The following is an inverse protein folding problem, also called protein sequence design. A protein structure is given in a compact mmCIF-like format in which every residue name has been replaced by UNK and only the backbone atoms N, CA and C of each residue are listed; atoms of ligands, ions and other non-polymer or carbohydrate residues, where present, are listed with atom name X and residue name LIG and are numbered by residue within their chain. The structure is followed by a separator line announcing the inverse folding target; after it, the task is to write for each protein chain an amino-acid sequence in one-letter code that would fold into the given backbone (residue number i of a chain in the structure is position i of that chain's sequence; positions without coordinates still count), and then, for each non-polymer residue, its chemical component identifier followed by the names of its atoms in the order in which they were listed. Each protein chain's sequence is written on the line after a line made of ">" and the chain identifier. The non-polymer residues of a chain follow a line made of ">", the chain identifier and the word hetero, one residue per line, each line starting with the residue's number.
data_IF_230836784522
#
_entry.id   IF_230836784522
#
_cell.length_a   1.000
_cell.length_b   1.000
_cell.length_c   1.000
_cell.angle_alpha   90.00
_cell.angle_beta   90.00
_cell.angle_gamma   90.00
#
_symmetry.space_group_name_H-M   'P 1'
#
loop_
_entity.id
_entity.type
_entity.pdbx_description
1 polymer ?
#
# COMPACT_ATOMS: atom_id res chain seq x y z
N UNK A 1 -4.66 -21.27 4.38
CA UNK A 1 -5.34 -20.36 3.61
C UNK A 1 -5.26 -21.65 2.56
N UNK A 2 -6.19 -21.09 1.52
CA UNK A 2 -6.23 -22.16 0.67
C UNK A 2 -5.35 -21.92 -0.64
N UNK A 3 -4.78 -22.41 -1.51
CA UNK A 3 -3.81 -22.05 -3.03
C UNK A 3 -4.93 -21.13 -3.67
N UNK A 4 -6.65 -21.06 -4.00
CA UNK A 4 -7.05 -20.70 -4.24
C UNK A 4 -7.06 -19.23 -3.90
N UNK A 5 -7.12 -19.40 -2.67
CA UNK A 5 -7.28 -17.61 -1.97
C UNK A 5 -6.19 -17.26 -2.27
N UNK A 6 -5.17 -17.80 -2.01
CA UNK A 6 -3.58 -17.35 -1.92
C UNK A 6 -3.40 -16.77 -3.39
N UNK A 7 -3.59 -16.96 -4.47
CA UNK A 7 -3.78 -16.57 -6.21
C UNK A 7 -4.19 -15.47 -5.98
N UNK A 8 -5.74 -15.48 -5.52
CA UNK A 8 -6.21 -14.28 -5.36
C UNK A 8 -5.58 -13.45 -4.87
N UNK A 9 -5.24 -13.49 -3.37
CA UNK A 9 -4.29 -12.45 -2.67
C UNK A 9 -3.26 -12.04 -3.29
N UNK A 10 -2.36 -12.76 -4.17
CA UNK A 10 -1.17 -12.26 -4.90
C UNK A 10 -1.34 -11.12 -6.09
N UNK A 11 -2.65 -12.18 -6.73
CA UNK A 11 -3.09 -11.11 -8.18
C UNK A 11 -3.45 -9.89 -7.64
N UNK A 12 -4.31 -9.68 -6.39
CA UNK A 12 -5.15 -8.50 -5.80
C UNK A 12 -4.32 -7.26 -5.34
N UNK A 13 -2.70 -7.91 -4.83
CA UNK A 13 -1.61 -7.00 -4.62
C UNK A 13 -1.15 -5.66 -5.59
N UNK A 14 -1.16 -6.54 -7.07
CA UNK A 14 -0.49 -6.03 -8.60
C UNK A 14 -2.04 -4.67 -8.60
N UNK A 15 -3.33 -4.63 -8.51
CA UNK A 15 -3.87 -4.08 -8.08
C UNK A 15 -3.80 -2.67 -6.93
N UNK A 16 -3.37 -2.99 -5.94
CA UNK A 16 -2.95 -2.28 -4.71
C UNK A 16 -1.57 -1.51 -5.17
N UNK A 17 -0.22 -2.09 -5.66
CA UNK A 17 0.54 -1.33 -6.38
C UNK A 17 0.59 -0.75 -7.39
N UNK A 18 -0.63 -1.11 -8.05
CA UNK A 18 -1.37 0.13 -9.40
C UNK A 18 -2.12 1.74 -8.86
N UNK A 19 -3.02 1.40 -7.61
CA UNK A 19 -3.56 1.90 -7.21
C UNK A 19 -2.49 3.13 -6.57
N UNK A 20 -1.33 2.30 -6.03
CA UNK A 20 -0.57 2.96 -5.32
C UNK A 20 0.61 4.05 -6.13
N UNK A 21 0.80 3.48 -7.37
CA UNK A 21 1.50 3.91 -8.29
C UNK A 21 1.14 5.92 -9.45
N UNK A 22 -0.72 5.31 -9.52
CA UNK A 22 -1.24 6.38 -9.61
C UNK A 22 -1.48 7.22 -9.02
N UNK A 23 -1.89 7.18 -7.30
CA UNK A 23 -1.84 7.90 -6.58
C UNK A 23 -0.63 8.96 -6.55
N UNK A 24 1.05 8.16 -6.38
CA UNK A 24 2.16 8.96 -6.64
C UNK A 24 1.98 9.95 -8.50
N UNK A 25 1.42 9.30 -9.06
CA UNK A 25 1.20 10.16 -9.89
C UNK A 25 0.10 11.60 -9.99
N UNK A 26 -0.96 11.38 -9.43
CA UNK A 26 -2.02 12.33 -8.90
C UNK A 26 -1.31 13.45 -7.92
N UNK A 27 -0.31 12.73 -6.91
CA UNK A 27 0.56 13.56 -6.23
C UNK A 27 1.23 14.67 -6.93
N UNK A 28 1.79 13.80 -7.69
CA UNK A 28 3.24 15.02 -8.45
C UNK A 28 2.47 15.51 -9.57
N UNK A 29 2.15 15.44 -10.15
CA UNK A 29 1.09 16.33 -11.36
C UNK A 29 -0.09 17.34 -11.10
N UNK A 30 -0.61 16.96 -9.73
CA UNK A 30 -1.80 17.91 -9.49
C UNK A 30 -1.58 18.30 -8.00
N UNK A 31 -1.64 17.51 -7.08
CA UNK A 31 -1.85 17.99 -5.73
C UNK A 31 -0.54 18.95 -5.14
N UNK A 32 0.44 18.27 -5.39
CA UNK A 32 1.96 19.18 -5.28
C UNK A 32 2.02 20.17 -5.81
N UNK A 33 1.46 20.67 -7.24
CA UNK A 33 1.64 21.75 -7.76
C UNK A 33 0.66 22.99 -7.17
N UNK A 34 -0.74 22.46 -6.91
CA UNK A 34 -1.83 23.44 -6.30
C UNK A 34 -2.15 23.45 -4.99
N UNK A 35 -1.46 22.70 -4.21
CA UNK A 35 -1.16 22.98 -2.69
C UNK A 35 0.07 22.97 -1.89
N UNK A 36 1.23 22.81 -2.25
CA UNK A 36 2.34 23.14 -2.39
C UNK A 36 2.89 21.34 -2.09
N UNK A 37 4.05 20.97 -2.04
CA UNK A 37 4.80 19.65 -1.47
C UNK A 37 3.89 19.00 -0.30
N UNK A 38 3.93 19.79 0.92
CA UNK A 38 3.60 19.00 2.34
C UNK A 38 2.46 18.70 2.01
N UNK A 39 1.37 19.77 2.25
CA UNK A 39 -0.23 19.43 1.51
C UNK A 39 -0.45 18.33 0.50
N UNK A 40 0.31 18.61 -0.68
CA UNK A 40 -0.43 17.59 -1.61
C UNK A 40 0.23 16.16 -1.20
N UNK A 41 1.48 16.01 -0.21
CA UNK A 41 1.55 14.98 0.02
C UNK A 41 1.04 14.39 1.42
N UNK A 42 0.20 15.13 2.60
CA UNK A 42 -0.21 14.75 3.08
C UNK A 42 -2.19 14.15 2.45
N UNK A 43 -2.26 15.04 1.87
CA UNK A 43 -3.22 14.81 1.20
C UNK A 43 -3.72 13.14 0.42
N UNK A 44 -2.44 13.41 -0.53
CA UNK A 44 -2.32 11.66 -0.97
C UNK A 44 -2.40 10.70 -0.29
N UNK A 45 -1.59 10.86 0.67
CA UNK A 45 -1.37 9.44 1.89
C UNK A 45 -2.79 9.21 2.15
N UNK A 46 -3.78 10.22 2.63
CA UNK A 46 -5.09 9.74 3.11
C UNK A 46 -5.50 9.21 2.12
N UNK A 47 -5.97 9.85 1.00
CA UNK A 47 -6.40 8.71 0.04
C UNK A 47 -5.89 8.12 -0.90
N UNK A 48 -4.37 7.37 -0.72
CA UNK A 48 -4.08 6.25 -0.55
C UNK A 48 -4.68 4.92 0.26
N UNK A 49 -4.22 5.65 1.72
CA UNK A 49 -4.78 4.67 2.78
C UNK A 49 -6.27 4.17 2.33
N UNK A 50 -7.44 5.28 2.64
CA UNK A 50 -8.86 4.92 2.02
C UNK A 50 -8.95 4.51 0.86
N UNK A 51 -8.36 5.01 -0.32
CA UNK A 51 -8.46 3.71 -1.63
C UNK A 51 -8.20 2.17 -1.63
N UNK A 52 -7.13 1.96 -0.81
CA UNK A 52 -6.85 0.75 -0.16
C UNK A 52 -7.59 0.13 0.95
N UNK A 53 -8.15 0.65 2.10
CA UNK A 53 -9.24 0.20 2.91
C UNK A 53 -10.23 -0.14 2.30
N UNK A 54 -11.25 0.71 1.16
CA UNK A 54 -11.77 0.79 0.21
C UNK A 54 -11.47 -0.62 -0.38
N UNK A 55 -10.47 -1.05 -1.41
CA UNK A 55 -10.21 -1.98 -2.18
C UNK A 55 -9.92 -3.26 -1.27
N UNK A 56 -9.70 -3.20 -0.01
CA UNK A 56 -9.29 -4.38 0.57
C UNK A 56 -10.59 -4.66 1.43
N UNK A 57 -11.55 -4.11 1.52
CA UNK A 57 -12.86 -4.07 2.17
C UNK A 57 -13.93 -5.18 1.05
N UNK A 58 -13.73 -4.33 -0.35
CA UNK A 58 -14.35 -4.96 -1.55
C UNK A 58 -13.98 -6.23 -1.90
N UNK A 59 -12.56 -6.40 -1.75
CA UNK A 59 -11.86 -8.32 -1.89
C UNK A 59 -12.53 -8.88 -1.51
N UNK A 60 -12.19 -8.48 0.28
CA UNK A 60 -12.94 -9.59 1.31
C UNK A 60 -14.01 -10.12 1.28
N UNK A 61 -15.12 -9.09 1.00
CA UNK A 61 -16.76 -9.52 0.39
C UNK A 61 -16.82 -9.81 -0.50
N UNK A 62 -15.94 -10.01 -1.71
CA UNK A 62 -16.10 -10.62 -2.96
C UNK A 62 -15.63 -11.36 -3.07
N UNK A 63 -14.92 -12.40 -2.24
CA UNK A 63 -14.18 -13.66 -2.20
C UNK A 63 -15.32 -14.69 -1.65
N UNK A 64 -15.57 -15.69 -2.42
CA UNK A 64 -16.67 -16.81 -1.48
C UNK A 64 -15.50 -17.24 -0.57
N UNK A 65 -14.40 -17.58 -0.35
CA UNK A 65 -13.35 -18.44 0.18
C UNK A 65 -13.61 -18.09 1.67
N UNK A 66 -13.80 -19.23 2.45
CA UNK A 66 -13.35 -18.77 3.71
C UNK A 66 -12.11 -19.09 4.24
N UNK A 67 -12.56 -17.99 5.06
CA UNK A 67 -11.06 -16.98 5.78
C UNK A 67 -10.84 -17.26 7.45
N UNK A 68 -10.06 -17.63 7.63
CA UNK A 68 -9.93 -17.28 9.45
C UNK A 68 -9.02 -15.73 9.56
N UNK A 69 -9.42 -15.69 11.05
CA UNK A 69 -8.73 -14.64 11.91
C UNK A 69 -6.96 -14.52 11.45
N UNK A 70 -6.53 -15.84 11.53
CA UNK A 70 -5.06 -15.89 11.25
C UNK A 70 -4.62 -15.73 9.65
N UNK A 71 -5.77 -16.44 8.82
CA UNK A 71 -5.39 -15.97 7.40
C UNK A 71 -5.49 -14.49 7.12
N UNK A 72 -6.69 -13.81 7.75
CA UNK A 72 -6.30 -12.17 7.16
C UNK A 72 -4.95 -11.69 7.84
N UNK A 73 -4.14 -11.79 8.99
CA UNK A 73 -3.14 -11.72 9.35
C UNK A 73 -1.99 -11.86 8.42
N UNK A 74 -2.02 -13.21 7.91
CA UNK A 74 -1.08 -13.40 7.40
C UNK A 74 -1.61 -12.88 6.01
N UNK A 75 -2.80 -12.15 4.69
CA UNK A 75 -2.59 -11.36 3.95
C UNK A 75 -1.87 -10.31 4.07
N UNK A 76 -2.16 -9.40 5.47
CA UNK A 76 -1.87 -8.29 5.57
C UNK A 76 -0.27 -8.21 5.58
N UNK A 77 0.61 -9.66 6.03
CA UNK A 77 2.01 -9.82 6.27
C UNK A 77 2.45 -10.04 4.60
N UNK A 78 1.54 -10.59 3.90
CA UNK A 78 1.94 -10.82 2.45
C UNK A 78 1.79 -9.84 1.76
N UNK A 79 1.33 -9.15 1.86
CA UNK A 79 1.00 -7.49 1.36
C UNK A 79 2.12 -6.58 1.40
N UNK A 80 2.15 -6.35 2.99
CA UNK A 80 3.50 -5.84 3.43
C UNK A 80 4.73 -6.11 2.74
N UNK A 81 4.76 -7.28 3.04
CA UNK A 81 6.13 -8.16 2.56
C UNK A 81 6.62 -7.45 1.03
N UNK A 82 5.24 -7.74 -0.18
CA UNK A 82 5.06 -7.76 -1.15
C UNK A 82 5.73 -5.76 -1.40
N UNK A 83 4.87 -5.21 -0.91
CA UNK A 83 5.02 -4.08 -0.86
C UNK A 83 5.99 -3.49 -0.54
N UNK A 84 7.13 -3.34 0.19
CA UNK A 84 8.17 -2.90 0.66
C UNK A 84 9.20 -3.66 -0.49
N UNK A 85 9.16 -5.24 -0.56
CA UNK A 85 10.26 -5.57 -1.70
C UNK A 85 10.39 -4.84 -3.01
N UNK A 86 9.01 -4.70 -3.08
CA UNK A 86 8.43 -3.82 -4.54
C UNK A 86 9.31 -2.39 -4.42
N UNK A 87 8.69 -1.45 -3.43
CA UNK A 87 9.55 -0.54 -3.30
C UNK A 87 10.91 0.12 -3.35
N UNK A 88 11.56 -1.22 -2.68
CA UNK A 88 13.20 -1.16 -2.58
C UNK A 88 13.71 -1.83 -3.94
N UNK A 89 13.24 -2.63 -4.21
CA UNK A 89 13.49 -3.32 -5.85
C UNK A 89 13.68 -2.64 -6.81
N UNK A 90 12.23 -1.75 -6.89
CA UNK A 90 11.60 -0.79 -8.57
C UNK A 90 12.62 0.38 -7.94
N UNK A 91 12.73 1.11 -6.64
CA UNK A 91 12.87 2.11 -6.33
C UNK A 91 14.71 2.28 -6.71
N UNK A 92 15.25 1.24 -6.14
CA UNK A 92 16.75 1.25 -6.35
C UNK A 92 17.37 0.67 -7.40
N UNK A 93 16.46 -0.30 -8.18
CA UNK A 93 16.90 -0.87 -9.50
C UNK A 93 16.48 -0.43 -10.38
N UNK A 94 15.06 0.43 -10.99
CA UNK A 94 14.29 1.10 -11.62
C UNK A 94 14.68 2.18 -11.72
N UNK A 95 14.31 3.22 -10.56
CA UNK A 95 14.25 4.42 -10.88
C UNK A 95 15.63 5.11 -10.18
N UNK A 96 16.70 4.17 -9.65
CA UNK A 96 17.85 4.25 -9.24
C UNK A 96 18.04 5.50 -7.95
N UNK A 97 17.06 5.12 -7.10
CA UNK A 97 17.20 5.86 -5.84
C UNK A 97 18.01 5.31 -5.00
N UNK A 98 19.02 5.71 -4.07
CA UNK A 98 19.91 5.49 -2.89
C UNK A 98 19.09 4.70 -1.77
N UNK A 99 19.90 3.73 -1.35
CA UNK A 99 19.13 2.95 0.08
C UNK A 99 18.53 3.96 0.70
N UNK A 100 19.63 5.06 1.17
CA UNK A 100 19.14 6.35 1.96
C UNK A 100 17.99 7.19 2.05
N UNK A 101 17.52 7.64 0.79
CA UNK A 101 16.86 8.29 -0.01
C UNK A 101 15.37 7.17 0.65
N UNK A 102 15.29 5.93 0.06
CA UNK A 102 14.10 5.22 0.14
C UNK A 102 13.36 4.68 1.98
N UNK A 103 14.93 4.84 2.68
CA UNK A 103 14.77 4.61 4.24
C UNK A 103 14.62 5.72 4.89
N UNK A 104 14.61 6.85 4.11
CA UNK A 104 14.08 7.95 4.61
C UNK A 104 12.38 8.37 4.93
N UNK A 105 12.03 7.59 3.77
CA UNK A 105 10.83 7.35 3.60
C UNK A 105 9.75 6.68 4.70
N UNK A 106 11.06 5.71 5.82
CA UNK A 106 10.43 5.26 7.02
C UNK A 106 9.86 6.84 8.12
N UNK A 107 11.08 7.77 7.72
CA UNK A 107 11.02 8.49 9.06
C UNK A 107 9.87 9.58 9.23
N UNK A 108 8.88 8.98 10.26
CA UNK A 108 7.21 9.72 10.55
C UNK A 108 8.01 10.86 11.37
N UNK A 109 9.13 11.32 11.74
CA UNK A 109 9.44 12.76 12.38
C UNK A 109 10.16 13.53 11.57
N UNK A 110 9.98 12.95 10.19
CA UNK A 110 10.05 14.00 8.92
C UNK A 110 9.25 14.46 8.29
N UNK A 111 8.24 14.18 8.70
CA UNK A 111 6.69 14.25 7.41
C UNK A 111 6.58 13.29 6.67
N UNK A 112 7.01 12.20 6.75
CA UNK A 112 7.05 10.84 5.80
C UNK A 112 6.21 9.94 6.07
N UNK A 113 4.81 10.20 5.61
CA UNK A 113 4.05 8.98 6.19
C UNK A 113 3.53 7.91 5.48
N UNK A 114 4.46 7.57 4.65
CA UNK A 114 4.54 6.30 3.94
C UNK A 114 4.53 4.86 5.32
N UNK A 115 4.88 4.86 6.29
CA UNK A 115 4.82 3.86 7.42
C UNK A 115 3.23 3.48 7.44
N UNK A 116 2.42 4.57 7.46
CA UNK A 116 0.56 4.52 8.16
C UNK A 116 -0.09 3.92 6.94
N UNK A 117 1.11 3.57 5.39
CA UNK A 117 0.04 3.32 4.18
C UNK A 117 0.65 1.44 4.60
N UNK A 118 1.96 1.32 5.27
CA UNK A 118 2.30 0.41 5.32
C UNK A 118 1.45 -0.65 6.54
N UNK A 119 1.08 0.15 7.50
CA UNK A 119 0.39 -0.22 9.15
C UNK A 119 -0.86 -0.50 7.79
N UNK A 120 -1.45 0.61 7.14
CA UNK A 120 -3.11 0.14 6.45
C UNK A 120 -3.40 -1.05 5.85
N UNK A 121 -2.14 -1.78 5.03
CA UNK A 121 -2.14 -2.62 4.20
C UNK A 121 -1.98 -4.07 5.21
N UNK A 122 -1.24 -3.80 6.60
CA UNK A 122 -0.97 -5.35 7.48
C UNK A 122 -2.30 -5.52 7.94
N UNK A 123 -3.43 -4.30 8.58
CA UNK A 123 -3.91 -4.40 9.01
C UNK A 123 -5.73 -3.86 8.48
N UNK A 124 -5.10 -3.85 7.39
CA UNK A 124 -6.89 -3.29 6.46
C UNK A 124 -7.44 -4.73 6.74
N UNK A 125 -7.12 -5.99 6.04
CA UNK A 125 -7.37 -7.14 6.60
C UNK A 125 -8.06 -7.48 7.37
N UNK A 126 -7.80 -7.39 8.75
CA UNK A 126 -7.73 -7.88 9.91
C UNK A 126 -9.25 -6.81 10.41
N UNK A 127 -9.19 -5.44 10.34
CA UNK A 127 -10.06 -4.84 10.37
C UNK A 127 -11.55 -4.77 9.77
N UNK A 128 -11.27 -5.16 8.39
CA UNK A 128 -12.27 -4.97 7.39
C UNK A 128 -12.91 -6.38 6.94
N UNK A 129 -12.37 -7.91 7.33
CA UNK A 129 -12.78 -8.79 6.94
C UNK A 129 -13.51 -9.53 8.26
#
# INVERSE_FOLDING_TARGET
>A
MDSDLLIKVLGFWVLLASIAILNGILRGAVLEPRLGKSPGHILSTFLLITMFLVAIHLFLHGVDDAYSRSDLLVIGVIWTIMTVSFEFAFGHYVMKHPWERLLTDYNLLKGRLWSLVLVAILFGPLLLG
#
